data_IF_646045167909
#
_entry.id   IF_646045167909
#
_cell.length_a   1.000
_cell.length_b   1.000
_cell.length_c   1.000
_cell.angle_alpha   90.00
_cell.angle_beta   90.00
_cell.angle_gamma   90.00
#
_symmetry.space_group_name_H-M   'P 1'
#
loop_
_entity.id
_entity.type
_entity.pdbx_description
1 polymer ?
#
# COMPACT_ATOMS: atom_id res chain seq x y z
N UNK A 1 29.37 3.58 17.26
CA UNK A 1 30.25 3.37 16.59
C UNK A 1 29.37 3.61 15.20
N UNK A 2 29.26 4.06 14.17
CA UNK A 2 29.15 3.71 12.42
C UNK A 2 29.73 2.93 12.34
N UNK A 3 29.36 1.27 12.12
CA UNK A 3 30.13 0.20 11.28
C UNK A 3 30.59 0.28 10.05
N UNK A 4 31.25 -0.04 9.12
CA UNK A 4 31.76 -0.02 7.57
C UNK A 4 31.75 -1.55 7.28
N UNK A 5 31.88 -1.69 6.18
CA UNK A 5 32.31 -2.76 5.28
C UNK A 5 31.98 -2.57 3.92
N UNK A 6 33.00 -3.55 3.20
CA UNK A 6 32.97 -3.02 2.11
C UNK A 6 32.77 -3.87 0.88
N UNK A 7 31.62 -3.86 0.73
CA UNK A 7 30.83 -5.04 -0.37
C UNK A 7 31.86 -4.67 -1.78
N UNK A 8 31.78 -5.80 -2.58
CA UNK A 8 32.32 -5.96 -3.74
C UNK A 8 31.27 -7.02 -5.02
N UNK A 9 30.87 -5.88 -5.54
CA UNK A 9 30.08 -6.37 -6.73
C UNK A 9 30.92 -7.03 -7.77
N UNK A 10 30.92 -7.74 -8.35
CA UNK A 10 31.02 -9.18 -9.48
C UNK A 10 30.28 -8.30 -10.72
N UNK A 11 30.55 -8.21 -11.82
CA UNK A 11 29.52 -7.41 -12.96
C UNK A 11 30.11 -8.18 -14.08
N UNK A 12 29.24 -8.61 -14.93
CA UNK A 12 30.04 -9.15 -16.47
C UNK A 12 29.68 -10.91 -15.95
N UNK A 13 28.92 -11.39 -15.12
CA UNK A 13 29.33 -12.89 -14.83
C UNK A 13 27.82 -13.04 -14.79
N UNK A 14 27.34 -14.35 -15.80
CA UNK A 14 26.02 -15.24 -15.87
C UNK A 14 26.32 -15.98 -15.19
N UNK A 15 26.58 -15.83 -13.81
CA UNK A 15 26.47 -17.02 -12.80
C UNK A 15 24.86 -17.14 -11.98
N UNK A 16 24.31 -18.48 -12.85
CA UNK A 16 22.86 -18.69 -12.37
C UNK A 16 23.27 -20.01 -12.24
N UNK A 17 21.57 -20.54 -11.11
CA UNK A 17 21.72 -22.16 -10.98
C UNK A 17 21.49 -22.58 -12.25
N UNK A 18 20.69 -22.36 -12.72
CA UNK A 18 20.24 -22.73 -14.48
C UNK A 18 21.71 -23.23 -15.19
N UNK A 19 22.04 -22.01 -15.16
CA UNK A 19 24.14 -22.46 -16.06
C UNK A 19 24.94 -23.31 -15.41
N UNK A 20 24.91 -23.39 -13.71
CA UNK A 20 25.75 -24.36 -13.50
C UNK A 20 25.02 -25.70 -13.12
N UNK A 21 23.63 -25.69 -13.03
CA UNK A 21 22.98 -27.06 -12.34
C UNK A 21 23.12 -26.99 -10.77
N UNK A 22 23.65 -26.04 -10.51
CA UNK A 22 23.63 -25.42 -8.81
C UNK A 22 24.35 -24.81 -8.79
N UNK A 23 23.91 -23.81 -7.04
CA UNK A 23 24.18 -22.65 -6.69
C UNK A 23 25.72 -22.13 -6.82
N UNK A 24 25.86 -21.22 -7.34
CA UNK A 24 27.40 -21.04 -7.65
C UNK A 24 28.21 -20.36 -6.33
N UNK A 25 29.51 -21.38 -6.28
CA UNK A 25 30.29 -21.28 -4.95
C UNK A 25 31.10 -20.01 -5.43
N UNK A 26 31.92 -19.82 -4.27
CA UNK A 26 32.81 -18.79 -4.23
C UNK A 26 34.16 -19.31 -5.34
N UNK A 27 34.75 -20.39 -5.10
CA UNK A 27 35.74 -21.43 -6.39
C UNK A 27 35.10 -20.57 -7.73
N UNK A 28 33.70 -20.72 -8.31
CA UNK A 28 33.61 -20.65 -9.55
C UNK A 28 33.18 -18.89 -9.67
N UNK A 29 33.21 -17.93 -8.76
CA UNK A 29 33.33 -16.79 -9.08
C UNK A 29 34.93 -16.35 -9.20
N UNK A 30 35.72 -16.88 -8.40
CA UNK A 30 37.09 -17.19 -8.66
C UNK A 30 37.76 -17.14 -10.35
N UNK A 31 37.51 -18.32 -10.17
CA UNK A 31 37.78 -18.87 -11.44
C UNK A 31 37.65 -18.58 -12.40
N UNK A 32 35.90 -17.99 -12.80
CA UNK A 32 35.56 -17.42 -13.41
C UNK A 32 36.12 -15.60 -13.70
N UNK A 33 36.34 -15.40 -12.97
CA UNK A 33 37.04 -13.83 -13.03
C UNK A 33 38.74 -14.00 -13.32
N UNK A 34 39.35 -14.71 -13.19
CA UNK A 34 40.35 -15.28 -14.51
C UNK A 34 40.19 -15.19 -15.73
N UNK A 35 39.24 -15.42 -16.24
CA UNK A 35 38.95 -15.69 -17.70
C UNK A 35 37.86 -14.77 -18.78
N UNK A 36 37.57 -13.78 -17.96
CA UNK A 36 36.77 -12.93 -18.34
C UNK A 36 36.87 -11.76 -17.96
N UNK A 37 35.92 -10.59 -18.67
CA UNK A 37 36.10 -9.20 -18.52
C UNK A 37 35.18 -8.40 -17.50
N UNK A 38 35.56 -8.78 -16.33
CA UNK A 38 35.08 -8.67 -15.26
C UNK A 38 35.58 -7.40 -14.60
N UNK A 39 34.00 -6.89 -14.34
CA UNK A 39 33.89 -5.63 -13.79
C UNK A 39 33.61 -5.76 -12.36
N UNK A 40 34.55 -4.87 -11.49
CA UNK A 40 34.91 -4.87 -10.10
C UNK A 40 34.68 -3.93 -9.51
N UNK A 41 33.55 -3.69 -9.11
CA UNK A 41 33.21 -2.25 -8.04
C UNK A 41 32.89 -2.35 -6.73
N UNK A 42 33.85 -2.00 -5.81
CA UNK A 42 34.02 -1.83 -4.70
C UNK A 42 32.58 -1.15 -4.39
N UNK A 43 32.04 -1.27 -3.42
CA UNK A 43 30.58 -0.35 -3.01
C UNK A 43 31.13 -0.38 -1.11
N UNK A 44 30.99 0.99 -0.56
CA UNK A 44 31.03 1.05 0.56
C UNK A 44 29.48 0.81 1.55
N UNK A 45 29.28 0.45 2.40
CA UNK A 45 27.98 0.16 3.05
C UNK A 45 28.45 1.34 4.59
N UNK A 46 27.25 1.80 5.11
CA UNK A 46 27.14 2.38 6.30
C UNK A 46 25.55 1.69 7.35
N UNK A 47 26.27 1.42 8.24
CA UNK A 47 25.32 1.09 9.15
C UNK A 47 24.46 1.94 9.66
N UNK A 48 23.10 2.06 9.64
CA UNK A 48 22.09 3.39 10.50
C UNK A 48 21.34 2.09 11.26
N UNK A 49 21.42 2.28 12.65
CA UNK A 49 20.56 1.81 13.38
C UNK A 49 19.39 2.23 13.74
N UNK A 50 18.35 1.56 13.74
CA UNK A 50 17.02 2.07 14.15
C UNK A 50 16.72 1.47 15.47
N UNK A 51 15.40 1.24 16.23
CA UNK A 51 15.31 0.58 17.35
C UNK A 51 15.05 -0.54 17.03
N UNK A 52 14.41 -0.84 16.22
CA UNK A 52 13.95 -2.45 15.54
C UNK A 52 14.75 -3.17 14.75
N UNK A 53 15.80 -2.46 13.83
CA UNK A 53 16.39 -2.70 12.91
C UNK A 53 17.64 -2.28 12.18
N UNK A 54 18.83 -2.67 11.91
CA UNK A 54 19.64 -2.14 11.41
C UNK A 54 19.75 -2.16 9.89
N UNK A 55 19.93 -0.84 9.04
CA UNK A 55 19.86 -0.53 7.85
C UNK A 55 21.47 -0.75 7.86
N UNK A 56 21.97 -1.22 6.02
CA UNK A 56 22.83 -1.05 5.85
C UNK A 56 22.85 -0.42 4.44
N UNK A 57 23.29 0.94 4.00
CA UNK A 57 23.00 1.77 2.91
C UNK A 57 24.66 2.35 2.17
N UNK A 58 24.72 2.03 1.17
CA UNK A 58 25.82 2.58 0.34
C UNK A 58 26.15 3.68 0.56
N UNK A 59 27.55 3.90 0.86
CA UNK A 59 27.80 5.72 1.16
C UNK A 59 27.37 6.78 0.47
N UNK A 60 27.11 6.74 -0.91
CA UNK A 60 26.19 7.63 -1.68
C UNK A 60 24.94 7.88 -1.14
N UNK A 61 24.17 7.06 -1.09
CA UNK A 61 22.69 6.76 -0.67
C UNK A 61 22.37 7.33 0.80
N UNK A 62 23.43 7.30 1.84
CA UNK A 62 24.04 7.74 3.01
C UNK A 62 24.13 8.79 3.32
N UNK A 63 25.29 9.48 2.15
CA UNK A 63 25.20 10.74 2.01
C UNK A 63 24.01 11.68 1.95
N UNK A 64 23.35 11.11 1.07
CA UNK A 64 22.05 11.66 0.39
C UNK A 64 21.16 12.11 1.21
N UNK A 65 20.63 11.16 2.32
CA UNK A 65 19.66 10.92 2.84
C UNK A 65 19.78 10.65 4.39
N UNK A 66 21.26 11.29 5.11
CA UNK A 66 21.99 11.36 6.14
C UNK A 66 20.88 12.59 7.24
N UNK A 67 20.76 13.29 6.28
CA UNK A 67 19.61 14.61 7.32
C UNK A 67 18.27 14.53 7.26
N UNK A 68 17.91 13.21 6.47
CA UNK A 68 16.40 13.11 6.83
C UNK A 68 15.82 11.99 7.74
N UNK A 69 17.05 10.57 8.30
CA UNK A 69 16.89 10.06 9.22
C UNK A 69 16.54 10.67 10.82
N UNK A 70 15.46 9.42 11.19
CA UNK A 70 14.90 10.53 12.40
C UNK A 70 13.45 9.63 12.65
N UNK A 71 12.67 10.46 14.07
CA UNK A 71 11.54 10.05 14.37
C UNK A 71 10.58 10.37 13.42
N UNK A 72 9.36 9.37 13.27
CA UNK A 72 8.26 9.52 12.32
C UNK A 72 7.50 9.93 13.01
N UNK A 73 6.56 10.83 12.96
CA UNK A 73 5.46 11.11 13.37
C UNK A 73 4.05 10.46 13.28
N UNK A 74 4.05 9.98 11.88
CA UNK A 74 3.19 9.44 11.65
C UNK A 74 2.96 7.45 11.63
N UNK A 75 1.68 7.06 11.55
CA UNK A 75 2.10 5.66 11.42
C UNK A 75 0.89 5.22 10.67
N UNK A 76 1.75 4.17 9.79
CA UNK A 76 1.19 3.61 8.45
C UNK A 76 0.62 2.08 8.63
N UNK A 77 -0.42 1.98 7.95
CA UNK A 77 -1.00 0.50 7.50
C UNK A 77 -0.93 -0.14 6.32
N UNK A 78 -1.26 -1.56 6.42
CA UNK A 78 -1.10 -2.06 5.57
C UNK A 78 -2.68 -2.08 5.15
N UNK A 79 -3.32 -2.25 3.49
CA UNK A 79 -4.75 -1.95 2.92
C UNK A 79 -5.35 -3.58 3.54
N UNK A 80 -6.80 -3.83 3.24
CA UNK A 80 -7.58 -4.55 3.89
C UNK A 80 -7.56 -5.73 2.03
N UNK A 81 -8.02 -6.77 2.94
CA UNK A 81 -7.68 -7.99 2.11
C UNK A 81 -8.86 -7.98 1.66
N UNK A 82 -9.42 -7.31 0.83
CA UNK A 82 -10.93 -7.58 0.05
C UNK A 82 -10.73 -8.39 -1.62
N UNK A 83 -9.53 -8.53 -2.24
CA UNK A 83 -9.26 -8.86 -3.16
C UNK A 83 -8.76 -10.57 -2.76
N UNK A 84 -9.31 -11.09 -1.45
CA UNK A 84 -8.74 -13.11 -1.58
C UNK A 84 -10.29 -13.12 -1.31
N UNK A 85 -9.90 -14.75 -0.92
CA UNK A 85 -11.45 -15.41 -1.12
C UNK A 85 -11.63 -15.83 -2.48
N UNK A 86 -10.90 -15.72 -3.45
CA UNK A 86 -11.38 -15.92 -4.92
C UNK A 86 -12.40 -14.70 -5.53
N UNK A 87 -12.01 -13.78 -4.85
CA UNK A 87 -12.96 -12.43 -5.48
C UNK A 87 -14.34 -12.58 -4.56
N UNK A 88 -14.88 -13.35 -3.87
CA UNK A 88 -15.96 -13.29 -2.67
C UNK A 88 -16.61 -11.87 -2.33
N UNK A 89 -15.84 -11.00 -2.35
CA UNK A 89 -15.81 -9.42 -2.14
C UNK A 89 -16.24 -8.41 -3.25
N UNK A 90 -15.23 -8.87 -4.33
CA UNK A 90 -15.38 -8.22 -5.29
C UNK A 90 -16.15 -8.26 -6.27
N UNK A 91 -17.18 -7.01 -6.43
CA UNK A 91 -17.81 -6.40 -7.15
C UNK A 91 -17.55 -6.39 -8.65
N UNK A 92 -18.26 -7.18 -9.73
CA UNK A 92 -18.22 -6.39 -11.18
C UNK A 92 -18.61 -5.72 -11.73
N UNK A 93 -17.93 -4.80 -12.31
CA UNK A 93 -18.97 -3.63 -13.00
C UNK A 93 -19.32 -2.70 -11.53
N UNK A 94 -19.96 -1.80 -11.75
CA UNK A 94 -20.70 -1.06 -11.21
C UNK A 94 -21.97 -1.35 -10.46
N UNK A 95 -22.03 -1.08 -9.51
CA UNK A 95 -23.31 -1.47 -8.57
C UNK A 95 -24.46 -0.39 -9.20
N UNK A 96 -25.87 -1.19 -9.43
CA UNK A 96 -27.13 -0.99 -10.34
C UNK A 96 -28.13 -0.67 -8.93
N UNK A 97 -28.45 0.41 -9.62
CA UNK A 97 -29.20 0.65 -8.45
C UNK A 97 -30.84 0.28 -8.59
N UNK A 98 -31.73 -0.26 -7.40
CA UNK A 98 -32.48 -1.03 -7.82
C UNK A 98 -33.77 -0.70 -6.84
N UNK A 99 -34.66 -0.58 -7.22
CA UNK A 99 -36.09 -0.55 -6.09
C UNK A 99 -35.87 -1.10 -4.94
N UNK A 100 -36.02 -0.44 -3.79
CA UNK A 100 -35.91 -1.65 -2.24
C UNK A 100 -37.02 -2.62 -2.54
N UNK A 101 -37.02 -4.12 -1.82
CA UNK A 101 -37.28 -5.03 -1.52
C UNK A 101 -38.86 -4.49 -1.25
N UNK A 102 -40.01 -5.30 -0.95
CA UNK A 102 -41.16 -4.58 0.12
C UNK A 102 -40.41 -5.03 1.56
N UNK A 103 -40.74 -4.24 2.66
CA UNK A 103 -39.89 -4.57 3.92
C UNK A 103 -38.84 -3.51 4.19
N UNK A 104 -38.17 -3.51 2.97
CA UNK A 104 -36.81 -2.47 3.02
C UNK A 104 -36.89 -1.37 2.93
N UNK A 105 -36.29 -0.55 4.32
CA UNK A 105 -36.66 0.62 3.95
C UNK A 105 -34.90 1.73 3.79
N UNK A 106 -34.16 1.05 2.98
CA UNK A 106 -33.27 1.51 2.48
C UNK A 106 -32.59 1.30 1.08
N UNK A 107 -31.70 2.32 0.83
CA UNK A 107 -31.04 2.00 -1.03
C UNK A 107 -30.57 0.98 -0.80
N UNK A 108 -30.83 0.08 -2.23
CA UNK A 108 -30.37 -1.10 -2.42
C UNK A 108 -29.89 -1.24 -3.79
N UNK A 109 -28.82 -1.85 -3.87
CA UNK A 109 -27.89 -2.84 -5.53
C UNK A 109 -28.25 -3.30 -5.67
N UNK A 110 -28.31 -3.92 -7.06
CA UNK A 110 -28.20 -4.72 -7.70
C UNK A 110 -26.27 -4.88 -8.28
N UNK A 111 -25.98 -6.30 -8.01
CA UNK A 111 -24.63 -6.78 -7.75
C UNK A 111 -24.42 -8.27 -8.57
N UNK A 112 -22.98 -8.24 -8.61
CA UNK A 112 -22.61 -9.76 -9.15
C UNK A 112 -21.16 -9.81 -8.77
N UNK A 113 -20.28 -10.59 -7.98
CA UNK A 113 -19.23 -10.92 -7.55
C UNK A 113 -18.19 -11.55 -8.19
N UNK A 114 -17.28 -11.81 -8.51
CA UNK A 114 -16.07 -12.37 -9.28
C UNK A 114 -16.08 -14.17 -8.70
N UNK A 115 -16.73 -14.33 -7.52
CA UNK A 115 -17.06 -15.17 -6.97
C UNK A 115 -18.55 -15.86 -7.49
N UNK A 116 -19.53 -15.29 -7.03
CA UNK A 116 -21.09 -15.28 -7.48
C UNK A 116 -20.92 -15.85 -9.51
N UNK A 117 -20.16 -15.39 -10.01
CA UNK A 117 -19.86 -15.64 -11.12
C UNK A 117 -19.22 -16.89 -11.68
N UNK A 118 -18.01 -16.94 -10.82
CA UNK A 118 -17.65 -18.34 -11.12
C UNK A 118 -18.73 -19.46 -10.80
N UNK A 119 -19.46 -19.31 -9.57
CA UNK A 119 -20.21 -20.15 -8.84
C UNK A 119 -21.31 -20.38 -9.86
N UNK A 120 -21.55 -19.49 -11.04
CA UNK A 120 -22.79 -19.36 -11.83
C UNK A 120 -24.10 -19.50 -11.00
N UNK A 121 -23.76 -17.96 -10.31
CA UNK A 121 -25.13 -17.95 -9.16
C UNK A 121 -25.76 -16.62 -10.15
N UNK A 122 -27.05 -16.23 -10.20
CA UNK A 122 -27.64 -14.66 -10.58
C UNK A 122 -26.73 -14.00 -9.91
N UNK A 123 -26.77 -12.83 -10.75
CA UNK A 123 -26.73 -11.30 -9.79
C UNK A 123 -27.85 -11.12 -8.81
N UNK A 124 -27.51 -10.33 -7.61
CA UNK A 124 -28.31 -10.61 -6.50
C UNK A 124 -28.28 -8.70 -5.79
N UNK A 125 -29.84 -8.77 -5.19
CA UNK A 125 -29.96 -7.37 -4.44
C UNK A 125 -29.27 -7.54 -3.10
N UNK A 126 -28.46 -6.50 -2.63
CA UNK A 126 -28.04 -5.60 -1.14
C UNK A 126 -28.49 -4.71 -0.90
N UNK A 127 -28.47 -4.11 -0.12
CA UNK A 127 -28.54 -2.72 0.57
C UNK A 127 -26.98 -2.05 0.32
N UNK A 128 -27.36 -0.66 -0.08
CA UNK A 128 -26.08 -0.11 -0.86
C UNK A 128 -25.19 0.31 0.55
N UNK A 129 -25.04 0.42 1.51
CA UNK A 129 -24.29 0.27 2.75
C UNK A 129 -23.35 -0.42 2.85
N UNK A 130 -23.63 -1.45 2.33
CA UNK A 130 -22.40 -2.73 2.33
C UNK A 130 -21.96 -3.05 1.50
N UNK A 131 -21.91 -1.82 0.30
CA UNK A 131 -21.03 -1.70 -0.84
C UNK A 131 -19.55 -0.32 -1.04
N UNK A 132 -18.95 -0.54 -0.50
CA UNK A 132 -17.66 -0.46 -0.67
C UNK A 132 -16.94 0.23 -1.84
N UNK A 133 -16.63 1.20 -1.81
CA UNK A 133 -15.22 2.05 -3.08
C UNK A 133 -13.89 1.50 -2.18
N UNK A 134 -13.10 1.21 -3.39
CA UNK A 134 -11.69 0.29 -3.51
C UNK A 134 -10.76 0.53 -4.54
N UNK A 135 -9.48 0.27 -4.47
CA UNK A 135 -8.45 0.30 -5.17
C UNK A 135 -7.45 -0.26 -4.65
N UNK A 136 -6.39 -0.95 -5.75
CA UNK A 136 -5.20 -1.94 -5.31
C UNK A 136 -4.18 -1.19 -5.56
N UNK A 137 -2.70 -1.59 -5.30
CA UNK A 137 -1.35 -0.63 -5.37
C UNK A 137 -1.59 -0.75 -6.96
N UNK A 138 -1.92 -1.53 -8.21
CA UNK A 138 -1.40 -1.35 -9.60
C UNK A 138 -2.30 -0.17 -9.95
N UNK A 139 -3.40 0.38 -9.16
CA UNK A 139 -4.01 1.40 -9.69
C UNK A 139 -3.53 2.83 -9.07
N UNK A 140 -2.29 2.85 -8.35
CA UNK A 140 -1.88 4.04 -7.90
C UNK A 140 -0.99 4.58 -8.63
N UNK A 141 -0.79 6.03 -9.10
CA UNK A 141 -0.17 6.26 -9.67
C UNK A 141 0.25 7.85 -8.70
N UNK A 142 1.81 8.21 -9.08
CA UNK A 142 1.73 9.69 -8.56
C UNK A 142 1.04 10.61 -8.62
N UNK A 143 0.30 11.37 -7.14
CA UNK A 143 -1.40 11.86 -7.05
C UNK A 143 -2.30 11.56 -7.54
N UNK A 144 -2.31 10.76 -7.95
CA UNK A 144 -3.71 9.77 -8.12
C UNK A 144 -4.12 8.16 -8.20
N UNK A 145 -5.24 7.94 -7.89
CA UNK A 145 -5.92 6.72 -8.27
C UNK A 145 -6.59 6.78 -9.58
N UNK A 146 -6.18 5.93 -10.46
CA UNK A 146 -6.08 5.13 -12.12
C UNK A 146 -7.99 4.91 -11.93
N UNK A 147 -7.79 3.72 -10.87
CA UNK A 147 -9.45 3.30 -11.14
C UNK A 147 -9.39 2.24 -9.49
N UNK A 148 -11.09 2.87 -9.63
CA UNK A 148 -11.16 2.19 -8.18
C UNK A 148 -12.63 0.96 -8.50
N UNK A 149 -12.50 0.21 -7.72
CA UNK A 149 -13.63 -0.91 -7.71
C UNK A 149 -14.93 -1.22 -6.92
N UNK A 150 -15.39 -1.41 -6.84
CA UNK A 150 -16.56 -1.68 -5.41
C UNK A 150 -16.03 -3.11 -4.80
N UNK A 151 -16.55 -3.16 -3.74
CA UNK A 151 -16.40 -4.69 -2.56
C UNK A 151 -17.70 -4.54 -2.29
N UNK A 152 -18.30 -5.75 -1.80
CA UNK A 152 -18.54 -6.23 -0.50
C UNK A 152 -18.72 -6.16 1.06
N UNK A 153 -18.85 -5.73 1.64
CA UNK A 153 -18.38 -5.93 3.51
C UNK A 153 -19.67 -5.71 4.40
N UNK A 154 -19.60 -6.65 5.16
CA UNK A 154 -20.83 -6.69 6.55
C UNK A 154 -20.25 -6.15 7.48
N UNK A 155 -19.75 -4.67 7.04
CA UNK A 155 -19.29 -3.76 7.99
C UNK A 155 -19.99 -2.79 8.28
N UNK A 156 -19.99 -2.04 9.70
CA UNK A 156 -20.50 -0.69 10.37
C UNK A 156 -19.64 0.42 10.07
N UNK A 157 -20.30 1.17 9.04
CA UNK A 157 -19.39 2.44 8.69
C UNK A 157 -18.77 3.14 9.63
N UNK A 158 -19.69 3.34 10.76
CA UNK A 158 -19.21 4.25 11.82
C UNK A 158 -18.36 3.89 13.26
N UNK A 159 -18.57 2.21 13.34
CA UNK A 159 -17.16 1.73 14.03
C UNK A 159 -16.16 1.03 13.42
N UNK A 160 -16.37 0.59 12.80
CA UNK A 160 -15.14 0.24 11.89
C UNK A 160 -15.50 -1.53 12.17
N UNK A 161 -16.43 -2.27 12.96
CA UNK A 161 -16.64 -3.05 13.28
C UNK A 161 -17.79 -4.13 12.25
N UNK A 162 -17.19 -5.76 12.07
CA UNK A 162 -17.95 -6.42 11.51
C UNK A 162 -19.43 -6.38 11.68
N UNK A 163 -20.27 -6.43 11.43
CA UNK A 163 -21.71 -7.43 11.82
C UNK A 163 -21.99 -8.27 12.58
N UNK A 164 -22.49 -8.61 13.46
CA UNK A 164 -22.61 -9.96 14.26
C UNK A 164 -23.19 -10.92 13.46
N UNK A 165 -23.80 -12.10 13.44
CA UNK A 165 -24.39 -12.78 13.24
C UNK A 165 -25.68 -12.55 12.70
N UNK A 166 -26.13 -12.44 14.51
CA UNK A 166 -27.25 -12.10 14.19
C UNK A 166 -27.59 -10.63 13.62
N UNK A 167 -27.19 -9.69 13.82
CA UNK A 167 -27.53 -8.33 12.70
C UNK A 167 -27.44 -8.84 11.09
N UNK A 168 -26.61 -9.79 10.88
CA UNK A 168 -26.29 -10.07 9.01
C UNK A 168 -27.48 -10.81 9.26
N UNK A 169 -27.87 -11.76 9.88
CA UNK A 169 -29.03 -12.31 9.51
C UNK A 169 -30.23 -11.93 9.02
N UNK A 170 -30.53 -11.15 9.47
CA UNK A 170 -31.93 -9.64 8.86
C UNK A 170 -31.44 -9.60 7.55
N UNK A 171 -30.58 -8.91 6.72
CA UNK A 171 -30.11 -8.86 5.58
C UNK A 171 -30.21 -9.38 4.77
N UNK A 172 -30.61 -8.47 3.47
CA UNK A 172 -30.24 -8.80 2.37
C UNK A 172 -29.04 -9.30 1.59
N UNK A 173 -27.83 -8.86 2.42
CA UNK A 173 -26.61 -9.19 1.71
C UNK A 173 -26.22 -10.89 2.26
N UNK A 174 -27.11 -11.12 3.26
CA UNK A 174 -26.91 -12.35 3.82
C UNK A 174 -28.14 -13.48 3.11
N UNK A 175 -28.98 -13.03 3.40
CA UNK A 175 -30.25 -13.49 2.36
C UNK A 175 -29.72 -14.02 1.29
N UNK A 176 -29.27 -13.62 0.62
CA UNK A 176 -28.94 -13.63 -1.50
C UNK A 176 -27.96 -13.86 -1.58
N UNK A 177 -26.72 -13.86 -0.84
CA UNK A 177 -25.70 -14.04 -0.74
C UNK A 177 -24.65 -14.68 0.28
N UNK A 178 -24.43 -14.50 1.10
CA UNK A 178 -23.01 -15.46 2.06
C UNK A 178 -24.10 -16.22 2.65
N UNK A 179 -25.33 -16.63 2.57
CA UNK A 179 -25.82 -17.44 3.40
C UNK A 179 -25.91 -18.73 2.59
N UNK A 180 -25.73 -18.37 0.92
CA UNK A 180 -25.36 -19.91 0.09
C UNK A 180 -24.19 -20.56 0.63
N UNK A 181 -24.49 -21.94 0.90
CA UNK A 181 -23.17 -23.10 1.01
C UNK A 181 -22.17 -22.81 0.27
N UNK A 182 -22.36 -22.51 -0.81
CA UNK A 182 -20.91 -22.39 -2.30
C UNK A 182 -19.78 -21.30 -1.65
N UNK A 183 -21.35 -20.72 -1.25
CA UNK A 183 -20.10 -19.04 -0.97
C UNK A 183 -19.73 -18.93 0.55
N UNK A 184 -20.43 -20.00 1.18
CA UNK A 184 -19.80 -20.78 3.05
C UNK A 184 -18.87 -21.31 2.51
N UNK A 185 -18.64 -22.12 1.79
CA UNK A 185 -17.40 -23.62 1.59
C UNK A 185 -16.28 -22.28 1.06
N UNK A 186 -16.24 -21.51 0.27
CA UNK A 186 -15.63 -20.75 0.08
C UNK A 186 -13.99 -19.46 1.00
N UNK A 187 -15.48 -19.01 1.54
CA UNK A 187 -15.03 -18.32 2.61
C UNK A 187 -14.26 -19.25 3.93
N UNK A 188 -14.81 -20.20 4.19
CA UNK A 188 -14.68 -20.92 5.23
C UNK A 188 -13.11 -21.35 4.86
N UNK A 189 -12.54 -21.75 3.82
CA UNK A 189 -11.57 -22.29 3.30
C UNK A 189 -10.49 -21.00 2.92
N UNK A 190 -11.05 -20.06 2.90
CA UNK A 190 -10.43 -18.75 3.24
C UNK A 190 -9.62 -18.40 4.77
N UNK A 191 -10.69 -18.67 5.11
CA UNK A 191 -10.76 -18.41 6.68
C UNK A 191 -10.16 -18.88 7.98
N UNK A 192 -9.76 -20.65 7.33
CA UNK A 192 -8.82 -21.52 8.33
C UNK A 192 -8.56 -20.99 9.39
N UNK A 193 -7.41 -20.30 8.95
CA UNK A 193 -6.15 -20.09 9.58
C UNK A 193 -6.23 -18.32 10.46
N UNK A 194 -7.84 -17.75 10.52
CA UNK A 194 -7.74 -16.39 10.67
C UNK A 194 -9.21 -16.91 12.37
N UNK A 195 -9.08 -17.08 13.38
CA UNK A 195 -9.70 -16.79 14.37
C UNK A 195 -10.79 -15.43 14.64
N UNK A 196 -11.14 -15.76 12.90
CA UNK A 196 -12.75 -14.30 13.01
C UNK A 196 -13.57 -14.99 12.12
N UNK A 197 -14.77 -14.32 11.96
CA UNK A 197 -16.10 -14.47 11.29
C UNK A 197 -15.88 -14.71 10.13
N UNK A 198 -16.41 -15.76 8.80
CA UNK A 198 -15.93 -16.10 7.69
C UNK A 198 -16.49 -15.17 6.57
N UNK A 199 -17.12 -13.75 7.11
CA UNK A 199 -17.58 -12.86 6.38
C UNK A 199 -16.65 -11.46 6.91
N UNK A 200 -15.65 -11.54 8.01
CA UNK A 200 -14.57 -10.67 8.13
C UNK A 200 -13.48 -10.15 7.29
N UNK A 201 -13.12 -9.09 7.08
CA UNK A 201 -12.06 -8.55 6.02
C UNK A 201 -11.00 -8.76 6.78
N UNK A 202 -9.79 -8.89 6.78
CA UNK A 202 -8.52 -8.66 7.33
C UNK A 202 -7.99 -7.34 7.18
N UNK A 203 -7.65 -6.68 8.14
CA UNK A 203 -7.42 -5.29 8.30
C UNK A 203 -8.18 -4.18 8.19
N UNK A 204 -9.97 -4.94 7.57
CA UNK A 204 -10.51 -3.96 7.67
C UNK A 204 -10.70 -3.09 9.22
N UNK A 205 -11.20 -1.61 9.12
CA UNK A 205 -11.39 -0.82 10.53
C UNK A 205 -11.90 0.87 9.83
N UNK A 206 -11.83 1.34 10.60
CA UNK A 206 -12.36 2.51 10.46
C UNK A 206 -11.21 3.61 10.40
N UNK A 207 -9.61 3.20 10.49
CA UNK A 207 -8.78 3.85 9.67
C UNK A 207 -8.41 3.77 7.87
N UNK A 208 -9.08 2.10 7.54
CA UNK A 208 -9.29 2.09 6.31
C UNK A 208 -10.04 3.10 5.62
N UNK A 209 -11.44 3.16 6.12
CA UNK A 209 -12.51 3.86 5.78
C UNK A 209 -12.35 5.33 5.92
N UNK A 210 -11.50 5.90 6.52
CA UNK A 210 -11.15 7.31 6.47
C UNK A 210 -11.14 8.47 5.38
N UNK A 211 -11.68 9.23 5.65
CA UNK A 211 -11.68 9.91 4.55
C UNK A 211 -10.47 10.45 3.75
N UNK A 212 -9.59 10.95 4.66
CA UNK A 212 -8.25 11.53 4.00
C UNK A 212 -7.30 11.08 4.36
N UNK A 213 -6.57 10.26 3.61
CA UNK A 213 -5.10 9.72 3.31
C UNK A 213 -4.44 9.59 2.65
N UNK A 214 -3.16 9.56 2.54
CA UNK A 214 -2.21 9.20 1.89
C UNK A 214 -1.85 8.15 1.82
N UNK A 215 -2.03 7.22 0.16
CA UNK A 215 -1.59 5.90 -0.20
C UNK A 215 -0.50 5.61 -0.67
N UNK A 216 0.17 4.45 -1.05
CA UNK A 216 1.04 4.49 -1.93
C UNK A 216 1.25 2.59 -1.83
N UNK A 217 2.20 2.48 -3.26
CA UNK A 217 1.88 0.87 -3.99
C UNK A 217 2.52 0.35 -2.85
N UNK A 218 2.84 -1.14 -2.94
CA UNK A 218 3.28 -2.10 -1.88
C UNK A 218 4.32 -2.38 -3.08
N UNK A 219 3.84 -3.05 -3.87
CA UNK A 219 5.46 -3.58 -4.98
C UNK A 219 5.95 -2.44 -6.07
N UNK A 220 7.20 -1.41 -5.13
CA UNK A 220 7.96 -0.60 -6.03
C UNK A 220 9.07 -0.23 -5.75
N UNK A 221 9.95 0.41 -6.54
CA UNK A 221 10.95 0.95 -6.47
C UNK A 221 11.70 2.05 -5.32
N UNK A 222 10.04 2.66 -5.08
CA UNK A 222 9.94 4.27 -4.72
C UNK A 222 8.65 4.30 -4.18
N UNK A 223 8.75 5.21 -3.43
CA UNK A 223 7.24 5.77 -2.82
C UNK A 223 6.18 6.45 -4.00
N UNK A 224 5.12 5.47 -4.52
CA UNK A 224 4.40 6.57 -5.32
C UNK A 224 3.06 7.01 -4.45
N UNK A 225 2.97 7.68 -4.02
CA UNK A 225 2.05 8.48 -2.83
C UNK A 225 0.62 8.93 -3.81
N UNK A 226 -0.02 8.73 -3.69
CA UNK A 226 -1.45 9.56 -3.84
C UNK A 226 -2.06 10.20 -3.11
N UNK A 227 -3.14 10.84 -3.04
CA UNK A 227 -4.08 11.38 -1.57
C UNK A 227 -5.69 10.66 -1.87
N UNK A 228 -6.50 9.93 -0.77
CA UNK A 228 -7.35 9.78 -0.84
C UNK A 228 -8.23 10.43 -0.57
N UNK A 229 -9.31 11.07 -0.76
CA UNK A 229 -10.43 12.31 -0.32
C UNK A 229 -12.01 11.77 0.00
N UNK A 230 -12.20 10.44 -0.39
CA UNK A 230 -13.59 10.03 -0.60
C UNK A 230 -14.09 9.05 0.55
N UNK A 231 -12.99 8.60 1.09
CA UNK A 231 -13.19 7.18 1.98
C UNK A 231 -12.69 6.01 1.52
N UNK A 232 -12.48 5.74 -0.14
CA UNK A 232 -12.20 4.52 -0.75
C UNK A 232 -11.06 3.80 0.25
N UNK A 233 -11.13 2.32 0.18
CA UNK A 233 -10.27 1.52 1.33
C UNK A 233 -9.40 0.99 0.15
N UNK A 234 -7.88 1.08 0.30
CA UNK A 234 -7.06 -0.01 0.30
C UNK A 234 -7.16 -1.27 0.07
N UNK A 235 -6.84 -1.90 -1.16
CA UNK A 235 -6.04 -3.27 -0.81
C UNK A 235 -4.94 -3.56 -0.46
N UNK A 236 -4.56 -4.70 0.31
CA UNK A 236 -3.67 -5.05 1.07
C UNK A 236 -2.25 -4.71 0.03
N UNK A 237 -2.53 -4.83 -1.30
CA UNK A 237 -1.16 -4.55 -2.01
C UNK A 237 -1.14 -2.64 -1.79
N UNK A 238 -1.89 -1.98 -1.34
CA UNK A 238 -1.50 -0.61 -1.32
C UNK A 238 -1.48 -0.40 0.20
N UNK A 239 -0.68 0.44 0.74
CA UNK A 239 -0.69 0.63 2.19
C UNK A 239 -0.90 2.41 2.33
N UNK A 240 -1.07 3.25 3.22
CA UNK A 240 -1.82 4.17 3.68
C UNK A 240 -1.40 4.76 5.01
N UNK A 241 -1.46 6.14 4.96
CA UNK A 241 -1.36 6.73 6.29
C UNK A 241 -2.78 7.67 6.76
N UNK A 242 -3.63 7.52 7.45
CA UNK A 242 -4.82 8.14 8.37
C UNK A 242 -4.09 9.70 8.55
N UNK A 243 -5.01 10.71 7.84
CA UNK A 243 -4.72 12.45 8.42
C UNK A 243 -5.42 13.04 8.43
N UNK A 244 -5.44 14.25 9.23
CA UNK A 244 -6.76 14.93 9.95
C UNK A 244 -7.16 16.17 8.84
N UNK A 245 -6.52 16.19 7.63
CA UNK A 245 -7.34 17.28 6.83
C UNK A 245 -6.25 17.27 5.36
N UNK A 246 -6.76 17.83 4.48
CA UNK A 246 -6.41 17.95 2.87
C UNK A 246 -4.91 18.48 2.69
N UNK A 247 -4.66 18.93 3.77
CA UNK A 247 -3.35 20.34 3.40
C UNK A 247 -2.46 19.22 4.06
N UNK A 248 -2.54 18.38 5.17
CA UNK A 248 -1.79 17.66 5.87
C UNK A 248 -1.45 16.25 4.51
N UNK A 249 -2.58 15.96 4.34
CA UNK A 249 -2.63 14.83 3.41
C UNK A 249 -1.50 15.37 1.72
N UNK A 250 -1.53 16.61 0.99
CA UNK A 250 -0.28 16.98 0.76
C UNK A 250 0.49 17.20 0.75
N UNK A 251 0.99 17.80 2.13
CA UNK A 251 2.14 17.77 2.96
C UNK A 251 3.27 16.59 3.05
N UNK A 252 2.39 15.38 3.22
CA UNK A 252 2.57 14.03 3.39
C UNK A 252 3.34 13.56 1.79
N UNK A 253 1.97 13.69 0.95
CA UNK A 253 2.84 13.24 -0.43
C UNK A 253 3.68 13.58 -0.80
N UNK A 254 4.28 15.08 -0.78
CA UNK A 254 5.37 15.99 -1.22
C UNK A 254 6.24 14.82 -0.35
N UNK A 255 6.28 14.91 0.78
CA UNK A 255 7.70 14.42 1.61
C UNK A 255 8.39 13.19 0.99
N UNK A 256 6.84 12.30 1.02
CA UNK A 256 6.87 10.71 0.23
C UNK A 256 7.56 10.50 -1.26
N UNK A 257 7.82 11.78 -2.15
CA UNK A 257 8.19 12.25 -3.19
C UNK A 257 9.97 12.50 -2.98
N UNK A 258 10.01 12.70 -1.55
CA UNK A 258 11.77 13.48 -1.68
C UNK A 258 13.22 12.58 -1.98
N UNK A 259 13.44 12.93 -2.94
CA UNK A 259 14.09 12.46 -4.10
C UNK A 259 15.35 11.02 -2.53
N UNK A 260 15.78 12.20 -1.12
CA UNK A 260 16.54 11.66 -0.33
C UNK A 260 15.78 10.94 0.07
N UNK A 261 14.78 10.62 0.46
CA UNK A 261 13.69 9.49 0.99
C UNK A 261 13.63 8.05 0.31
N UNK A 262 13.43 8.68 -1.16
CA UNK A 262 13.31 7.76 -2.33
C UNK A 262 14.98 7.02 -2.73
N UNK A 263 15.80 7.46 -2.44
CA UNK A 263 17.10 6.91 -2.83
C UNK A 263 17.31 5.96 -1.70
N UNK A 264 17.10 6.44 -0.54
CA UNK A 264 17.08 4.94 0.72
C UNK A 264 15.71 3.90 0.57
N UNK A 265 14.62 4.25 0.15
CA UNK A 265 13.69 3.23 -0.37
C UNK A 265 14.39 2.46 -1.83
N UNK A 266 14.63 3.03 -2.86
CA UNK A 266 15.15 2.35 -4.03
C UNK A 266 16.36 1.38 -3.28
N UNK A 267 17.32 1.59 -2.65
CA UNK A 267 18.20 0.98 -2.08
C UNK A 267 17.60 -0.44 -1.56
N UNK A 268 17.19 -0.04 -0.63
CA UNK A 268 16.37 -1.56 0.36
C UNK A 268 15.45 -2.16 -0.51
N UNK A 269 14.57 -1.80 -1.14
CA UNK A 269 13.13 -2.20 -1.59
C UNK A 269 13.49 -3.48 -2.42
N UNK A 270 14.76 -3.35 -3.50
CA UNK A 270 15.24 -4.73 -4.00
C UNK A 270 15.31 -6.01 -3.01
N UNK A 271 15.48 -5.78 -2.12
CA UNK A 271 15.87 -6.87 -1.19
C UNK A 271 14.59 -7.51 -0.53
N UNK A 272 13.72 -6.62 -0.24
CA UNK A 272 12.38 -6.78 0.39
C UNK A 272 11.08 -7.52 -0.21
N UNK A 273 11.47 -6.48 -2.07
CA UNK A 273 10.31 -6.62 -2.96
C UNK A 273 9.01 -5.64 -2.50
N UNK A 274 9.01 -4.63 -1.33
CA UNK A 274 8.05 -3.84 -1.20
C UNK A 274 8.30 -2.88 -0.21
N UNK A 275 7.63 -1.79 -0.54
CA UNK A 275 7.45 -0.78 0.27
C UNK A 275 6.92 -0.33 0.88
N UNK A 276 7.18 -1.06 2.23
CA UNK A 276 6.45 -1.43 3.27
C UNK A 276 6.32 -0.48 4.46
N UNK A 277 4.83 -0.31 4.92
CA UNK A 277 4.64 0.97 6.14
C UNK A 277 5.79 0.86 6.92
N UNK A 278 6.32 0.00 7.68
CA UNK A 278 7.49 -0.02 8.91
C UNK A 278 8.46 1.35 7.65
N UNK A 279 8.47 1.17 6.28
CA UNK A 279 9.91 2.10 5.87
C UNK A 279 9.80 3.74 6.35
N UNK A 280 8.55 3.95 6.81
CA UNK A 280 8.56 5.54 6.77
C UNK A 280 9.17 6.01 8.13
N UNK A 281 9.42 4.80 9.17
CA UNK A 281 9.55 5.13 10.19
C UNK A 281 11.22 4.98 10.05
N UNK A 282 12.46 5.20 9.37
CA UNK A 282 13.31 5.40 8.96
C UNK A 282 13.52 6.87 9.11
N UNK A 283 12.64 7.79 8.71
CA UNK A 283 12.43 9.08 8.30
C UNK A 283 12.29 10.11 9.08
N UNK A 284 12.87 11.22 9.75
CA UNK A 284 12.04 11.90 10.53
C UNK A 284 11.04 12.71 9.11
N UNK A 285 10.19 12.72 9.75
CA UNK A 285 8.67 13.09 9.13
C UNK A 285 7.85 13.86 10.64
N UNK A 286 7.89 15.32 10.12
CA UNK A 286 7.00 15.85 11.61
C UNK A 286 5.67 15.74 11.25
N UNK A 287 4.61 16.05 12.07
CA UNK A 287 3.41 15.92 12.01
C UNK A 287 3.28 17.21 11.42
N UNK A 288 2.47 17.93 10.16
CA UNK A 288 1.59 19.09 9.49
C UNK A 288 1.60 20.02 10.53
N UNK A 289 2.48 21.06 10.11
CA UNK A 289 1.72 22.35 11.39
C UNK A 289 1.67 23.47 10.19
N UNK A 290 0.48 24.38 10.29
CA UNK A 290 -0.31 25.11 9.58
C UNK A 290 0.25 26.33 9.73
N UNK A 291 1.51 26.82 10.56
CA UNK A 291 1.69 27.78 10.78
C UNK A 291 4.05 27.73 10.34
N UNK A 292 3.82 26.48 9.74
CA UNK A 292 5.06 26.67 9.56
C UNK A 292 5.15 27.23 7.91
N UNK A 293 6.08 27.38 7.40
CA UNK A 293 6.13 28.09 5.97
C UNK A 293 6.46 26.85 4.81
N UNK A 294 7.14 26.06 5.74
CA UNK A 294 8.33 24.70 4.55
C UNK A 294 6.94 23.89 4.78
N UNK A 295 6.30 23.97 5.73
CA UNK A 295 5.44 22.64 5.34
C UNK A 295 4.05 22.99 4.99
N UNK A 296 4.10 24.67 4.92
CA UNK A 296 2.38 24.82 3.72
C UNK A 296 3.09 24.93 2.50
N UNK A 297 4.08 25.05 2.09
CA UNK A 297 4.56 25.13 0.70
C UNK A 297 4.90 23.80 0.09
N UNK A 298 5.20 22.70 1.01
CA UNK A 298 5.15 20.97 0.54
C UNK A 298 3.49 21.10 0.53
N UNK A 299 2.75 21.41 1.11
CA UNK A 299 1.46 20.90 0.93
C UNK A 299 0.84 22.00 -0.25
N UNK A 300 0.94 22.85 -0.49
CA UNK A 300 1.01 23.07 -2.24
C UNK A 300 1.63 22.68 -3.06
N UNK A 301 2.52 22.17 -2.95
CA UNK A 301 3.35 21.55 -3.66
C UNK A 301 2.66 20.59 -4.28
N UNK A 302 2.46 19.48 -2.71
CA UNK A 302 1.12 18.13 -3.24
C UNK A 302 0.15 18.09 -3.62
N UNK A 303 -0.34 19.89 -3.35
CA UNK A 303 -1.88 19.76 -4.48
C UNK A 303 -1.66 20.20 -5.83
N UNK A 304 -0.68 21.08 -5.74
CA UNK A 304 -0.30 20.98 -7.31
C UNK A 304 -0.17 19.63 -8.25
N UNK A 305 0.56 18.58 -7.41
CA UNK A 305 0.77 17.53 -8.53
C UNK A 305 -0.18 16.27 -8.06
N UNK A 306 -1.42 16.26 -6.70
CA UNK A 306 -2.24 15.59 -6.43
C UNK A 306 -3.49 16.04 -7.13
N UNK A 307 -3.99 17.14 -6.92
CA UNK A 307 -5.04 18.22 -7.13
C UNK A 307 -4.90 18.57 -8.97
N UNK A 308 -3.83 18.97 -9.30
CA UNK A 308 -4.14 19.43 -10.34
C UNK A 308 -3.66 18.78 -11.26
N UNK A 309 -2.80 17.48 -11.33
CA UNK A 309 -1.95 16.98 -12.15
C UNK A 309 -0.57 17.04 -12.41
N UNK A 310 0.24 17.96 -12.29
CA UNK A 310 1.59 18.21 -12.13
C UNK A 310 2.49 17.20 -12.06
N UNK A 311 3.52 17.14 -13.34
CA UNK A 311 4.68 16.20 -13.42
C UNK A 311 5.26 16.98 -11.93
N UNK A 312 5.63 15.77 -11.03
CA UNK A 312 5.94 15.77 -9.56
C UNK A 312 7.96 16.68 -10.11
N UNK A 313 7.94 16.20 -11.23
CA UNK A 313 9.70 16.11 -11.48
C UNK A 313 9.88 17.67 -11.30
N UNK A 314 8.90 18.46 -11.97
CA UNK A 314 9.36 20.26 -11.63
C UNK A 314 9.45 20.86 -10.51
N UNK A 315 9.35 19.88 -9.42
CA UNK A 315 9.59 20.60 -8.22
C UNK A 315 10.34 19.50 -7.30
N UNK A 316 10.94 18.62 -7.65
CA UNK A 316 11.59 17.63 -7.40
C UNK A 316 12.94 18.15 -6.38
N UNK A 317 13.57 19.44 -6.80
CA UNK A 317 14.40 19.95 -6.57
C UNK A 317 14.27 20.51 -5.05
N UNK A 318 12.72 21.01 -4.87
CA UNK A 318 12.42 21.91 -3.91
C UNK A 318 11.67 21.44 -2.85
N UNK A 319 10.96 20.08 -3.33
CA UNK A 319 10.71 19.49 -2.39
C UNK A 319 12.13 18.92 -1.60
N UNK A 320 13.26 18.56 -1.84
CA UNK A 320 14.35 17.74 -1.66
C UNK A 320 14.97 19.17 -0.70
N UNK A 321 14.98 20.33 -1.31
CA UNK A 321 15.69 21.58 -0.11
C UNK A 321 14.62 21.91 0.84
N UNK A 322 13.52 21.56 0.80
CA UNK A 322 12.28 21.78 1.96
C UNK A 322 12.32 20.52 2.97
N UNK A 323 12.74 19.82 2.75
CA UNK A 323 12.44 18.51 3.15
C UNK A 323 14.12 18.59 3.93
N UNK A 324 14.77 19.04 3.74
CA UNK A 324 15.89 18.83 4.36
C UNK A 324 16.08 19.75 5.57
N UNK A 325 15.51 20.95 5.16
CA UNK A 325 14.85 21.94 6.75
C UNK A 325 14.44 21.53 7.59
N UNK A 326 13.34 20.29 7.57
CA UNK A 326 11.93 19.35 8.73
C UNK A 326 13.00 18.84 10.10
#
# INVERSE_FOLDING_TARGET
MKNRFRYIRFTGIELSPEKLGREPSLSDIVNYSATSSLSVKPQNYISISFPEETLWLSEETYKKAKNVFGVCSYEAHEGVGFGVAKGAWLIIGEPQPVSPPLGVNEECVRVETKLSRALGLPSFIIEKRFVFKGFKGEDIDIGRIKRYRYFIAAYDRSTGQPLTESQLGNTLLWKNYLSNERVLKRLGASSKHLKKDLWELERMSLDAMSRYKVVWRDVAKRFIPAVVTDGAVPEHTAHYIVVNSLEEAYYLSSILLAPQINAVINEISPWVGHVEPRFIKFFRIPKYDPKNSDHKRLAEIGREICGKGEDYKKFENEIEGLVSKL
#
